data_IF_769499643456
#
_entry.id   IF_769499643456
#
_cell.length_a   1.000
_cell.length_b   1.000
_cell.length_c   1.000
_cell.angle_alpha   90.00
_cell.angle_beta   90.00
_cell.angle_gamma   90.00
#
_symmetry.space_group_name_H-M   'P 1'
#
loop_
_entity.id
_entity.type
_entity.pdbx_description
1 polymer ?
#
# COMPACT_ATOMS: atom_id res chain seq x y z
N UNK A 1 6.57 9.49 23.24
CA UNK A 1 5.67 7.74 22.80
C UNK A 1 5.15 8.48 21.28
N UNK A 2 5.11 7.97 20.33
CA UNK A 2 3.53 8.47 19.10
C UNK A 2 2.66 7.66 19.69
N UNK A 3 1.52 8.78 19.85
CA UNK A 3 0.04 8.10 19.53
C UNK A 3 -0.69 8.03 18.37
N UNK A 4 -1.11 6.94 18.70
CA UNK A 4 -1.72 6.44 17.16
C UNK A 4 -2.90 7.64 16.78
N UNK A 5 -2.67 7.83 15.49
CA UNK A 5 -3.63 8.89 14.86
C UNK A 5 -5.36 7.83 15.02
N UNK A 6 -6.11 9.12 15.09
CA UNK A 6 -7.09 9.12 15.13
C UNK A 6 -7.45 8.13 13.97
N UNK A 7 -8.07 6.98 14.02
CA UNK A 7 -8.31 5.87 12.87
C UNK A 7 -9.37 6.39 11.41
N UNK A 8 -9.32 7.57 11.61
CA UNK A 8 -10.17 8.08 10.32
C UNK A 8 -9.15 9.29 9.47
N UNK A 9 -8.16 9.07 10.10
CA UNK A 9 -6.73 9.81 9.38
C UNK A 9 -5.67 8.52 9.08
N UNK A 10 -6.05 7.85 7.88
CA UNK A 10 -5.39 6.65 7.37
C UNK A 10 -3.98 6.88 7.39
N UNK A 11 -3.15 6.01 7.43
CA UNK A 11 -1.72 6.47 7.41
C UNK A 11 -1.27 6.91 5.69
N UNK A 12 -1.06 8.12 5.51
CA UNK A 12 -0.23 8.55 3.90
C UNK A 12 0.57 7.69 3.37
N UNK A 13 1.54 6.81 4.07
CA UNK A 13 2.59 6.36 4.13
C UNK A 13 2.22 5.28 3.23
N UNK A 14 1.12 4.47 3.66
CA UNK A 14 0.58 3.46 3.26
C UNK A 14 -0.87 3.60 2.37
N UNK A 15 -1.61 4.76 2.48
CA UNK A 15 -2.91 4.77 1.77
C UNK A 15 -2.65 4.49 -0.28
N UNK A 16 -3.58 3.94 -0.48
CA UNK A 16 -3.54 4.01 -1.98
C UNK A 16 -3.51 5.24 -2.33
N UNK A 17 -3.14 5.22 -4.12
CA UNK A 17 -3.03 6.51 -5.01
C UNK A 17 -4.40 7.27 -4.90
N UNK A 18 -5.45 6.58 -4.51
CA UNK A 18 -6.73 7.09 -5.13
C UNK A 18 -7.68 7.46 -3.80
N UNK A 19 -7.06 6.80 -2.53
CA UNK A 19 -7.88 6.97 -1.63
C UNK A 19 -7.94 8.22 -0.90
N UNK A 20 -6.73 8.86 -1.22
CA UNK A 20 -6.20 10.05 -0.71
C UNK A 20 -7.24 11.39 -1.16
N UNK A 21 -7.81 11.33 -2.51
CA UNK A 21 -8.66 12.03 -2.96
C UNK A 21 -9.67 12.70 -2.35
N UNK A 22 -9.76 12.03 -1.24
CA UNK A 22 -10.99 11.92 0.13
C UNK A 22 -12.34 11.32 -1.19
N UNK A 23 -12.64 10.08 -1.25
CA UNK A 23 -13.35 9.20 -2.29
C UNK A 23 -13.41 8.15 -1.00
N UNK A 24 -14.58 7.88 -1.27
CA UNK A 24 -15.09 6.61 -0.16
C UNK A 24 -14.03 5.41 -0.11
N UNK A 25 -13.97 5.12 0.70
CA UNK A 25 -12.84 3.84 0.71
C UNK A 25 -13.31 2.63 -0.09
N UNK A 26 -12.20 2.36 -0.95
CA UNK A 26 -12.71 1.04 -1.36
C UNK A 26 -11.75 -0.47 -1.18
N UNK A 27 -12.49 -1.60 -1.36
CA UNK A 27 -11.31 -2.84 -0.90
C UNK A 27 -10.37 -2.43 -1.78
N UNK A 28 -10.35 -1.80 -3.09
CA UNK A 28 -8.93 -2.16 -3.87
C UNK A 28 -8.04 -1.00 -3.08
N UNK A 29 -8.51 0.04 -2.33
CA UNK A 29 -7.42 1.01 -1.21
C UNK A 29 -6.75 0.23 -0.45
N UNK A 30 -7.31 -0.54 0.43
CA UNK A 30 -6.53 -1.97 1.19
C UNK A 30 -5.89 -2.68 0.73
N UNK A 31 -6.28 -3.13 -0.76
CA UNK A 31 -5.17 -4.12 -1.42
C UNK A 31 -3.69 -2.91 -1.85
N UNK A 32 -4.02 -1.95 -2.30
CA UNK A 32 -2.63 -1.08 -2.72
C UNK A 32 -2.28 -1.19 -1.28
N UNK A 33 -2.62 -0.27 -0.47
CA UNK A 33 -1.86 -0.37 0.89
C UNK A 33 -1.34 -1.60 1.30
N UNK A 34 -1.87 -2.91 1.43
CA UNK A 34 -0.87 -4.08 1.54
C UNK A 34 0.42 -4.28 0.57
N UNK A 35 -0.21 -4.07 -0.84
CA UNK A 35 1.15 -3.83 -1.35
C UNK A 35 1.81 -2.50 -1.15
N UNK A 36 2.07 -1.66 -0.61
CA UNK A 36 2.89 -0.62 -0.27
C UNK A 36 3.78 -1.19 1.08
N UNK A 37 2.84 -1.70 1.98
CA UNK A 37 3.41 -2.36 3.23
C UNK A 37 4.37 -3.72 2.38
N UNK A 38 4.25 -4.25 1.84
CA UNK A 38 4.92 -5.64 1.14
C UNK A 38 6.33 -4.91 0.71
N UNK A 39 5.89 -3.48 -0.04
CA UNK A 39 7.51 -3.04 -1.17
C UNK A 39 8.48 -2.14 0.43
N UNK A 40 7.76 -1.98 1.46
CA UNK A 40 8.32 -1.49 2.67
C UNK A 40 9.07 -2.40 3.37
N UNK A 41 8.70 -3.35 3.31
CA UNK A 41 8.94 -4.91 3.95
C UNK A 41 10.26 -5.60 3.06
N UNK A 42 10.21 -5.43 1.89
CA UNK A 42 11.27 -5.47 1.26
C UNK A 42 12.58 -4.59 0.88
N UNK A 43 12.28 -3.22 0.81
CA UNK A 43 12.95 -2.23 0.61
C UNK A 43 13.43 -1.31 1.75
N UNK A 44 12.21 -1.25 2.50
CA UNK A 44 12.57 -0.43 3.69
C UNK A 44 11.75 1.20 3.15
N UNK A 45 12.58 2.09 4.28
CA UNK A 45 11.52 3.20 3.85
C UNK A 45 11.60 4.13 2.50
N UNK A 46 10.33 5.01 2.33
CA UNK A 46 10.25 5.24 0.91
C UNK A 46 11.14 7.28 0.84
N UNK A 47 10.72 7.59 0.10
CA UNK A 47 11.15 9.42 0.19
C UNK A 47 10.10 10.39 0.86
N UNK A 48 8.75 9.86 0.50
CA UNK A 48 7.67 10.80 1.36
C UNK A 48 7.81 10.57 2.71
N UNK A 49 8.30 9.04 3.54
CA UNK A 49 8.25 9.04 4.84
C UNK A 49 8.50 10.23 5.19
N UNK A 50 9.83 10.65 5.39
CA UNK A 50 10.54 11.80 5.20
C UNK A 50 9.58 13.13 5.54
N UNK A 51 9.12 13.25 4.54
CA UNK A 51 8.02 14.85 4.08
C UNK A 51 6.73 14.35 4.81
N UNK A 52 6.36 13.13 4.84
CA UNK A 52 5.01 12.71 5.67
C UNK A 52 5.33 13.10 7.31
N UNK A 53 6.40 12.79 7.70
CA UNK A 53 6.93 12.60 8.98
C UNK A 53 6.97 14.48 9.62
N UNK A 54 7.59 15.37 8.82
CA UNK A 54 7.38 16.61 8.95
C UNK A 54 6.29 17.24 8.94
N UNK A 55 5.17 16.93 8.33
CA UNK A 55 4.19 17.22 7.93
C UNK A 55 3.18 17.10 9.19
N UNK A 56 3.16 15.64 10.04
CA UNK A 56 2.57 14.88 11.05
C UNK A 56 3.10 16.22 12.09
N UNK A 57 4.81 15.98 12.22
CA UNK A 57 5.25 17.35 13.25
C UNK A 57 4.99 18.67 13.10
N UNK A 58 4.50 18.99 12.08
CA UNK A 58 3.86 20.45 11.62
C UNK A 58 2.47 20.64 12.68
N UNK A 59 1.87 20.20 11.64
CA UNK A 59 0.44 19.84 12.30
C UNK A 59 0.26 19.53 13.51
N UNK A 60 0.90 18.77 14.32
CA UNK A 60 0.77 18.62 15.99
C UNK A 60 1.23 19.53 16.61
N UNK A 61 2.13 20.28 16.02
CA UNK A 61 2.33 22.00 16.71
C UNK A 61 1.52 22.97 16.40
N UNK A 62 0.84 23.16 15.53
CA UNK A 62 -0.02 23.94 14.92
C UNK A 62 -0.92 23.94 15.17
N UNK A 63 -2.06 22.95 15.20
CA UNK A 63 -3.49 22.29 14.93
C UNK A 63 -3.95 22.85 16.48
N UNK A 64 -3.20 23.03 17.64
CA UNK A 64 -3.82 23.13 18.95
C UNK A 64 -3.47 24.61 18.86
N UNK A 65 -2.92 25.42 18.24
CA UNK A 65 -3.20 26.73 18.20
C UNK A 65 -4.34 27.45 17.21
N UNK A 66 -5.42 26.96 16.71
CA UNK A 66 -6.01 26.85 15.44
C UNK A 66 -5.58 27.26 13.90
N UNK A 67 -3.79 26.98 14.11
CA UNK A 67 -3.23 27.44 13.18
C UNK A 67 -3.73 26.96 11.86
N UNK A 68 -4.84 26.76 10.47
CA UNK A 68 -4.98 25.91 9.56
C UNK A 68 -4.27 25.40 8.76
N UNK A 69 -3.53 24.19 8.96
CA UNK A 69 -2.73 23.62 7.79
C UNK A 69 -3.05 22.50 6.71
N UNK A 70 -4.18 22.93 6.38
CA UNK A 70 -4.74 22.28 5.51
C UNK A 70 -4.46 21.99 3.87
N UNK A 71 -4.29 23.52 3.85
CA UNK A 71 -3.41 23.31 2.20
C UNK A 71 -2.16 22.99 2.48
N UNK A 72 -1.09 23.03 3.67
CA UNK A 72 -0.11 22.43 3.89
C UNK A 72 -0.25 20.44 3.44
N UNK A 73 -1.44 19.82 4.30
CA UNK A 73 -1.80 18.68 4.10
C UNK A 73 -2.02 18.33 2.76
N UNK A 74 -2.58 19.22 2.07
CA UNK A 74 -3.41 18.46 1.04
C UNK A 74 -2.13 18.82 0.11
N UNK A 75 -0.87 20.03 -0.04
CA UNK A 75 0.43 19.66 -0.65
C UNK A 75 0.94 18.83 -0.65
N UNK A 76 1.33 17.93 0.52
CA UNK A 76 2.19 17.24 1.30
C UNK A 76 1.01 15.45 0.14
N UNK A 77 0.01 15.47 0.25
CA UNK A 77 -0.54 14.67 -0.34
C UNK A 77 -0.45 13.80 -1.13
N UNK A 78 -0.64 15.41 -2.22
CA UNK A 78 -0.67 15.28 -3.75
C UNK A 78 1.12 14.83 -3.96
N UNK A 79 1.70 15.44 -3.47
CA UNK A 79 3.21 14.74 -3.75
C UNK A 79 3.51 13.44 -3.42
N UNK A 80 2.62 12.66 -1.97
CA UNK A 80 2.86 11.53 -2.02
C UNK A 80 2.38 10.68 -2.61
N UNK A 81 0.93 10.56 -3.56
CA UNK A 81 0.57 10.66 -4.58
C UNK A 81 1.08 10.55 -5.99
N UNK A 82 1.69 11.49 -6.46
CA UNK A 82 2.39 11.65 -7.77
C UNK A 82 3.83 10.78 -7.37
N UNK A 83 4.10 10.67 -6.23
CA UNK A 83 5.51 9.78 -5.92
C UNK A 83 5.28 8.38 -6.49
N UNK A 84 4.07 7.87 -5.68
CA UNK A 84 3.48 6.62 -5.77
C UNK A 84 2.84 6.03 -7.11
N UNK A 85 2.34 7.17 -7.67
CA UNK A 85 1.94 7.35 -9.27
C UNK A 85 2.80 7.18 -10.00
N UNK A 86 4.32 7.59 -10.06
CA UNK A 86 5.26 7.72 -11.26
C UNK A 86 6.02 6.48 -10.68
N UNK A 87 6.06 5.48 -9.48
CA UNK A 87 6.64 4.40 -9.36
C UNK A 87 6.05 3.06 -9.86
N UNK A 88 4.15 3.15 -9.67
CA UNK A 88 3.82 2.56 -10.13
C UNK A 88 3.89 2.63 -12.05
N UNK A 89 3.27 3.83 -12.21
CA UNK A 89 3.34 3.69 -14.06
C UNK A 89 4.77 4.68 -14.18
N UNK A 90 5.59 4.95 -14.46
CA UNK A 90 7.32 5.08 -15.04
C UNK A 90 7.82 3.96 -14.73
N UNK A 91 7.92 3.13 -13.72
CA UNK A 91 8.63 2.86 -13.27
C UNK A 91 9.44 2.40 -12.16
N UNK A 92 10.31 1.59 -11.09
CA UNK A 92 10.75 1.58 -10.20
C UNK A 92 11.64 2.35 -9.92
N UNK A 93 12.23 3.15 -10.88
CA UNK A 93 13.32 4.14 -10.83
C UNK A 93 12.93 5.00 -11.24
N UNK A 94 11.84 5.37 -11.33
CA UNK A 94 11.38 7.37 -11.27
C UNK A 94 12.01 7.94 -10.83
N UNK A 95 11.56 7.52 -9.27
CA UNK A 95 12.23 8.31 -8.38
C UNK A 95 13.36 9.17 -7.97
N UNK A 96 14.47 8.24 -8.96
CA UNK A 96 15.93 8.66 -9.30
C UNK A 96 16.95 7.91 -8.65
N UNK A 97 18.48 7.88 -8.62
CA UNK A 97 19.14 7.64 -8.39
C UNK A 97 19.73 6.76 -6.51
N UNK A 98 19.38 7.81 -5.86
CA UNK A 98 18.97 6.93 -4.79
C UNK A 98 18.26 6.40 -4.16
N UNK A 99 17.34 5.62 -5.22
CA UNK A 99 16.31 4.94 -4.89
C UNK A 99 16.71 3.43 -5.94
N UNK A 100 17.99 3.28 -6.58
CA UNK A 100 18.60 3.09 -7.29
C UNK A 100 18.22 1.30 -6.99
N UNK A 101 17.89 0.94 -5.44
CA UNK A 101 17.56 -0.42 -4.85
C UNK A 101 15.95 -0.71 -5.31
N UNK A 102 15.50 -0.08 -5.63
CA UNK A 102 13.79 -0.68 -6.42
C UNK A 102 13.87 -1.13 -7.47
N UNK A 103 14.99 -0.77 -8.26
CA UNK A 103 15.15 -1.42 -9.54
C UNK A 103 15.03 -2.54 -9.50
N UNK A 104 15.79 -3.62 -8.29
CA UNK A 104 15.58 -5.03 -8.08
C UNK A 104 14.03 -5.40 -7.71
N UNK A 105 12.72 -4.71 -7.84
CA UNK A 105 11.21 -4.95 -7.93
C UNK A 105 11.50 -6.32 -8.16
N UNK A 106 10.79 -7.68 -6.89
CA UNK A 106 10.37 -8.62 -7.25
C UNK A 106 9.05 -8.17 -8.63
N UNK A 107 9.02 -9.30 -9.64
CA UNK A 107 8.24 -9.24 -10.47
C UNK A 107 6.47 -10.07 -10.31
N UNK A 108 6.77 -10.43 -9.23
CA UNK A 108 5.28 -11.00 -8.65
C UNK A 108 4.81 -9.91 -7.87
N UNK A 109 5.23 -8.92 -7.44
CA UNK A 109 4.88 -7.77 -5.93
C UNK A 109 5.09 -6.36 -7.18
N UNK A 110 5.50 -6.68 -8.00
CA UNK A 110 5.71 -5.08 -9.38
C UNK A 110 3.95 -5.45 -10.32
N UNK A 111 4.24 -6.90 -10.69
CA UNK A 111 2.71 -7.27 -11.17
C UNK A 111 1.02 -7.10 -10.25
N UNK A 112 1.65 -7.38 -9.48
CA UNK A 112 0.25 -7.31 -7.79
C UNK A 112 -0.19 -5.52 -7.92
N UNK A 113 1.02 -4.85 -7.59
CA UNK A 113 0.87 -3.65 -7.66
C UNK A 113 0.28 -2.64 -8.95
N UNK A 114 0.71 -3.39 -10.01
CA UNK A 114 -0.20 -2.88 -11.21
C UNK A 114 -1.81 -3.52 -11.29
N UNK A 115 -1.94 -4.24 -11.05
CA UNK A 115 -3.38 -5.13 -10.37
C UNK A 115 -3.88 -4.27 -9.55
N UNK A 116 -3.45 -4.06 -8.77
CA UNK A 116 -4.70 -3.28 -7.92
C UNK A 116 -4.65 -1.80 -8.78
N UNK A 117 -4.23 -1.30 -9.38
CA UNK A 117 -4.40 -0.26 -10.64
C UNK A 117 -5.42 -0.51 -11.32
N UNK A 118 -5.32 -1.62 -11.96
CA UNK A 118 -6.21 -2.18 -12.39
C UNK A 118 -7.71 -2.66 -11.98
N UNK A 119 -8.61 -1.17 -12.96
CA UNK A 119 -10.13 -1.27 -12.31
C UNK A 119 -10.87 -2.02 -13.32
N UNK A 120 -11.11 -3.35 -13.01
CA UNK A 120 -12.25 -4.58 -14.28
C UNK A 120 -13.57 -4.12 -14.07
N UNK A 121 -13.86 -3.50 -14.98
CA UNK A 121 -15.52 -2.98 -15.49
C UNK A 121 -16.19 -2.51 -15.22
N UNK A 122 -17.71 -2.28 -15.38
CA UNK A 122 -18.19 -0.99 -15.48
C UNK A 122 -18.64 -1.07 -13.76
N UNK A 123 -18.29 -1.41 -12.92
CA UNK A 123 -18.33 -1.89 -11.39
C UNK A 123 -17.13 -0.96 -10.81
N UNK A 124 -16.24 -0.81 -11.20
CA UNK A 124 -14.91 -0.28 -10.82
C UNK A 124 -13.89 -1.39 -9.95
N UNK A 125 -14.18 -2.94 -9.82
CA UNK A 125 -14.03 -3.01 -8.75
C UNK A 125 -12.66 -3.80 -9.27
N UNK A 126 -12.00 -4.30 -8.49
CA UNK A 126 -10.34 -4.94 -8.58
C UNK A 126 -10.84 -6.54 -9.51
N UNK A 127 -10.12 -7.03 -10.09
CA UNK A 127 -9.61 -8.38 -10.45
C UNK A 127 -9.48 -9.17 -9.38
N UNK A 128 -10.46 -9.41 -8.64
CA UNK A 128 -10.29 -10.81 -7.50
C UNK A 128 -9.65 -11.88 -7.69
N UNK A 129 -10.32 -12.32 -8.44
CA UNK A 129 -9.70 -13.74 -9.06
C UNK A 129 -7.87 -13.90 -9.45
N UNK A 130 -7.30 -12.59 -10.26
CA UNK A 130 -6.52 -12.43 -10.24
C UNK A 130 -5.51 -11.94 -9.64
N UNK A 131 -5.99 -10.97 -8.23
CA UNK A 131 -5.23 -10.79 -7.35
C UNK A 131 -4.80 -11.80 -6.08
N UNK A 132 -6.16 -13.00 -5.73
CA UNK A 132 -5.99 -14.08 -5.43
C UNK A 132 -4.86 -15.04 -5.90
N UNK A 133 -4.64 -15.13 -7.73
CA UNK A 133 -4.20 -16.23 -7.72
C UNK A 133 -2.73 -15.67 -8.06
N UNK A 134 -2.07 -14.46 -7.88
CA UNK A 134 -1.03 -13.69 -7.43
C UNK A 134 -0.09 -13.90 -6.03
N UNK A 135 -1.20 -13.81 -5.20
CA UNK A 135 -1.20 -14.14 -3.91
C UNK A 135 -0.83 -15.61 -3.52
N UNK A 136 -0.75 -16.33 -4.36
CA UNK A 136 -0.93 -17.71 -4.08
C UNK A 136 -1.69 -18.53 -3.94
N UNK A 137 -3.00 -17.98 -3.69
CA UNK A 137 -4.31 -18.48 -3.66
C UNK A 137 -4.69 -19.31 -4.62
N UNK A 138 -5.35 -20.46 -4.46
CA UNK A 138 -5.51 -21.84 -5.12
C UNK A 138 -7.16 -21.34 -5.81
N UNK A 139 -7.18 -21.19 -6.94
CA UNK A 139 -8.55 -21.43 -7.45
C UNK A 139 -9.37 -22.11 -7.55
N UNK A 140 -10.89 -22.07 -6.71
CA UNK A 140 -11.74 -22.92 -6.53
C UNK A 140 -12.03 -23.55 -4.90
N UNK A 141 -11.19 -23.18 -4.03
CA UNK A 141 -11.04 -23.57 -2.78
C UNK A 141 -12.38 -22.23 -1.59
N UNK A 142 -12.91 -22.90 -1.05
CA UNK A 142 -13.67 -22.27 -0.24
C UNK A 142 -12.48 -21.65 0.89
N UNK A 143 -12.67 -20.65 1.74
CA UNK A 143 -11.69 -19.94 2.98
C UNK A 143 -11.66 -21.42 3.94
N UNK A 144 -12.36 -22.30 4.02
CA UNK A 144 -12.58 -23.14 5.19
C UNK A 144 -11.51 -24.30 4.32
N UNK A 145 -11.80 -25.04 2.97
CA UNK A 145 -11.26 -25.61 2.32
C UNK A 145 -9.07 -25.77 1.97
N UNK A 146 -9.34 -23.67 1.74
CA UNK A 146 -8.15 -23.58 1.74
C UNK A 146 -6.80 -23.49 3.56
N UNK A 147 -7.78 -23.18 4.00
CA UNK A 147 -7.51 -23.04 5.83
C UNK A 147 -7.37 -24.97 6.27
N UNK A 148 -8.22 -25.94 6.05
CA UNK A 148 -7.52 -26.97 5.63
C UNK A 148 -6.36 -27.77 5.16
N UNK A 149 -6.22 -27.23 3.78
CA UNK A 149 -4.97 -27.51 3.23
C UNK A 149 -3.71 -27.07 3.99
N UNK A 150 -3.46 -25.67 4.13
CA UNK A 150 -2.97 -24.82 5.07
C UNK A 150 -2.36 -26.15 6.26
N UNK A 151 -3.07 -25.77 7.12
CA UNK A 151 -2.75 -26.67 8.11
C UNK A 151 -2.70 -28.34 8.27
N UNK A 152 -3.08 -28.80 7.07
CA UNK A 152 -2.67 -30.13 6.63
C UNK A 152 -1.01 -30.01 5.98
N UNK A 153 -0.55 -28.93 5.24
CA UNK A 153 0.81 -28.93 4.83
C UNK A 153 1.86 -28.57 5.95
N UNK A 154 1.89 -27.60 6.59
CA UNK A 154 2.04 -27.34 7.59
C UNK A 154 2.48 -28.48 8.68
N UNK A 155 1.92 -29.33 9.13
CA UNK A 155 1.51 -30.16 9.95
C UNK A 155 2.81 -31.48 9.18
N UNK A 156 2.80 -31.69 7.71
CA UNK A 156 3.93 -32.43 7.48
C UNK A 156 5.23 -31.45 7.07
N UNK A 157 5.37 -30.41 6.79
CA UNK A 157 6.69 -29.68 7.46
C UNK A 157 7.20 -30.12 8.51
N UNK A 158 6.44 -30.02 9.35
CA UNK A 158 6.78 -29.68 11.09
C UNK A 158 6.82 -31.38 11.79
N UNK A 159 6.15 -32.35 11.30
CA UNK A 159 5.76 -33.86 11.21
C UNK A 159 6.69 -34.59 10.14
N UNK A 160 8.11 -33.52 9.93
CA UNK A 160 9.32 -34.78 8.80
C UNK A 160 10.63 -34.61 9.60
N UNK A 161 10.71 -33.33 11.10
CA UNK A 161 11.90 -33.40 11.65
C UNK A 161 12.02 -34.78 12.83
#
# INVERSE_FOLDING_TARGET
GHRPNPGEEGSMEFSSVRSADRGEWCPEDDLEALGWTMVFGVFGEFPWFKTLQELYMTTATLAPQGVDVSEMVETVRKQVQQSKASLIFEGWTSLGPSWSKLAQMPGELDRFMHACQIVAGPSRTPNYPYLHGLLGGRVGLSAEEAELIDRRELRELLGSG
#
